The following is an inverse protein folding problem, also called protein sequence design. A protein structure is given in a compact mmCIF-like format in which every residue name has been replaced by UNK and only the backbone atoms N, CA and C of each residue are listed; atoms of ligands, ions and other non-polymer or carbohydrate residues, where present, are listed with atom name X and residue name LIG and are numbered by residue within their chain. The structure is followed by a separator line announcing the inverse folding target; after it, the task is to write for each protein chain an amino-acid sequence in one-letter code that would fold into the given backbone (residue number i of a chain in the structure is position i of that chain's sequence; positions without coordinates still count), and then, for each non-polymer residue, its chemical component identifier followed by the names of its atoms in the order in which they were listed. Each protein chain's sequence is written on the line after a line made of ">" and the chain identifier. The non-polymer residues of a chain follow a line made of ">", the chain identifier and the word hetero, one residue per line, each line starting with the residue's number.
data_IF_066305913746
#
_entry.id   IF_066305913746
#
_cell.length_a   1.000
_cell.length_b   1.000
_cell.length_c   1.000
_cell.angle_alpha   90.00
_cell.angle_beta   90.00
_cell.angle_gamma   90.00
#
_symmetry.space_group_name_H-M   'P 1'
#
loop_
_entity.id
_entity.type
_entity.pdbx_description
1 polymer ?
#
# COMPACT_ATOMS: atom_id res chain seq x y z
N UNK A 1 5.38 -27.71 27.34
CA UNK A 1 5.87 -27.33 26.77
C UNK A 1 5.79 -27.72 25.34
N UNK A 2 5.14 -26.69 25.07
CA UNK A 2 4.27 -27.23 23.28
C UNK A 2 4.87 -25.96 22.49
N UNK A 3 5.71 -26.33 21.41
CA UNK A 3 6.30 -26.13 20.32
C UNK A 3 5.32 -25.64 19.64
N UNK A 4 5.32 -24.19 19.72
CA UNK A 4 4.64 -23.22 17.99
C UNK A 4 5.71 -23.49 17.29
N UNK A 5 5.21 -24.09 16.17
CA UNK A 5 5.93 -24.17 15.17
C UNK A 5 5.84 -23.08 13.73
N UNK A 6 5.20 -21.64 14.41
CA UNK A 6 5.04 -20.75 13.93
C UNK A 6 6.02 -20.17 13.40
N UNK A 7 5.77 -19.48 12.32
CA UNK A 7 7.39 -18.18 12.02
C UNK A 7 7.00 -16.72 12.77
N UNK A 8 7.74 -16.47 13.19
CA UNK A 8 8.06 -15.20 13.98
C UNK A 8 7.42 -14.07 12.88
N UNK A 9 6.51 -13.07 13.48
CA UNK A 9 6.00 -11.98 12.68
C UNK A 9 6.96 -11.04 11.99
N UNK A 10 8.64 -11.28 12.54
CA UNK A 10 9.52 -10.55 11.59
C UNK A 10 9.86 -11.80 10.41
N UNK A 11 9.41 -12.63 10.78
CA UNK A 11 9.68 -13.57 9.14
C UNK A 11 9.02 -13.28 8.22
N UNK A 12 7.67 -13.55 9.09
CA UNK A 12 6.20 -13.28 7.89
C UNK A 12 6.94 -11.77 7.12
N UNK A 13 7.21 -10.76 7.93
CA UNK A 13 7.37 -9.92 7.54
C UNK A 13 8.75 -9.35 6.43
N UNK A 14 9.63 -10.24 6.64
CA UNK A 14 10.94 -11.01 5.89
C UNK A 14 10.14 -11.21 4.32
N UNK A 15 8.93 -12.21 4.88
CA UNK A 15 8.43 -13.00 3.44
C UNK A 15 8.19 -12.05 2.31
N UNK A 16 6.91 -10.96 3.34
CA UNK A 16 6.63 -9.94 2.56
C UNK A 16 7.62 -9.00 2.26
N UNK A 17 8.65 -8.74 2.16
CA UNK A 17 9.18 -8.30 1.72
C UNK A 17 9.85 -8.66 0.18
N UNK A 18 10.00 -10.05 0.49
CA UNK A 18 10.78 -10.80 -1.21
C UNK A 18 9.32 -11.24 -1.66
N UNK A 19 8.29 -11.16 -1.45
CA UNK A 19 7.16 -10.92 -2.59
C UNK A 19 6.74 -9.83 -2.72
N UNK A 20 6.82 -8.95 -2.56
CA UNK A 20 7.28 -6.82 -2.84
C UNK A 20 8.19 -7.37 -4.06
N UNK A 21 9.58 -7.35 -3.98
CA UNK A 21 10.64 -7.43 -4.44
C UNK A 21 10.01 -8.12 -5.94
N UNK A 22 9.61 -9.52 -5.61
CA UNK A 22 9.24 -10.20 -6.89
C UNK A 22 8.18 -9.41 -7.58
N UNK A 23 7.02 -9.23 -7.19
CA UNK A 23 6.03 -8.50 -7.88
C UNK A 23 6.48 -7.07 -8.71
N UNK A 24 7.41 -6.34 -7.92
CA UNK A 24 7.88 -4.92 -8.71
C UNK A 24 8.86 -5.59 -10.19
N UNK A 25 9.51 -6.70 -9.97
CA UNK A 25 10.54 -6.80 -10.40
C UNK A 25 9.56 -7.71 -11.53
N UNK A 26 8.49 -8.37 -11.64
CA UNK A 26 7.78 -8.97 -12.19
C UNK A 26 7.03 -7.49 -13.32
N UNK A 27 6.76 -6.47 -12.84
CA UNK A 27 5.75 -5.12 -13.05
C UNK A 27 7.07 -4.35 -13.94
N UNK A 28 8.26 -4.56 -13.34
CA UNK A 28 9.91 -3.81 -14.47
C UNK A 28 10.04 -4.93 -15.51
N UNK A 29 9.65 -5.77 -15.60
CA UNK A 29 9.98 -6.84 -16.72
C UNK A 29 8.83 -6.28 -17.94
N UNK A 30 7.35 -6.19 -17.30
CA UNK A 30 6.36 -6.02 -18.13
C UNK A 30 6.64 -4.32 -19.49
N UNK A 31 7.17 -3.32 -18.29
CA UNK A 31 7.27 -2.38 -18.69
C UNK A 31 8.32 -2.67 -19.92
N UNK A 32 9.34 -3.36 -19.68
CA UNK A 32 10.61 -3.31 -20.57
C UNK A 32 10.28 -4.14 -21.73
N UNK A 33 9.60 -4.82 -21.88
CA UNK A 33 9.00 -5.95 -22.36
C UNK A 33 7.95 -5.49 -23.82
N UNK A 34 7.34 -4.07 -23.14
CA UNK A 34 6.45 -3.24 -23.80
C UNK A 34 7.73 -2.15 -24.85
N UNK A 35 8.74 -1.51 -23.81
CA UNK A 35 9.51 -0.65 -24.48
C UNK A 35 10.15 -1.27 -25.45
N UNK A 36 10.43 -2.60 -25.59
CA UNK A 36 11.57 -3.49 -26.59
C UNK A 36 11.24 -3.24 -28.14
N UNK A 37 11.33 -2.59 -29.03
CA UNK A 37 10.85 -3.12 -30.30
C UNK A 37 12.02 -4.33 -30.68
N UNK A 38 12.79 -4.68 -30.66
CA UNK A 38 13.35 -6.03 -31.11
C UNK A 38 12.85 -7.46 -30.84
N UNK A 39 12.32 -7.60 -29.54
CA UNK A 39 11.37 -8.59 -29.11
C UNK A 39 10.38 -8.75 -30.82
N UNK A 40 10.21 -10.06 -31.54
CA UNK A 40 9.22 -10.34 -32.13
C UNK A 40 7.54 -10.27 -31.42
N UNK A 41 6.30 -9.88 -32.16
CA UNK A 41 5.31 -9.30 -31.64
C UNK A 41 4.82 -10.38 -30.58
N UNK A 42 4.91 -11.67 -31.50
CA UNK A 42 4.31 -13.07 -31.17
C UNK A 42 4.52 -13.22 -29.93
N UNK A 43 5.87 -13.18 -29.80
CA UNK A 43 7.21 -13.07 -28.68
C UNK A 43 6.46 -12.26 -26.96
N UNK A 44 6.50 -10.94 -27.71
CA UNK A 44 6.43 -9.84 -26.74
C UNK A 44 4.77 -10.37 -25.92
N UNK A 45 4.06 -10.93 -27.15
CA UNK A 45 2.40 -10.82 -26.71
C UNK A 45 2.45 -12.30 -25.51
N UNK A 46 2.85 -13.04 -26.07
CA UNK A 46 2.84 -14.25 -24.84
C UNK A 46 3.62 -14.18 -23.76
N UNK A 47 4.44 -13.34 -23.68
CA UNK A 47 5.37 -13.02 -22.47
C UNK A 47 4.61 -12.27 -21.21
N UNK A 48 3.73 -11.19 -22.99
CA UNK A 48 2.51 -9.95 -21.27
C UNK A 48 2.09 -10.84 -20.92
N UNK A 49 1.37 -11.62 -21.37
CA UNK A 49 -0.01 -12.38 -21.11
C UNK A 49 0.37 -13.53 -19.74
N UNK A 50 1.04 -14.32 -20.30
CA UNK A 50 1.69 -15.35 -19.09
C UNK A 50 2.00 -14.55 -17.94
N UNK A 51 2.99 -13.26 -17.90
CA UNK A 51 3.75 -12.51 -16.27
C UNK A 51 2.57 -11.60 -16.13
N UNK A 52 1.64 -11.49 -16.87
CA UNK A 52 0.38 -10.15 -16.71
C UNK A 52 -0.17 -11.26 -15.64
N UNK A 53 -0.81 -12.57 -15.82
CA UNK A 53 -1.97 -13.58 -14.89
C UNK A 53 -0.71 -14.31 -13.84
N UNK A 54 0.22 -14.22 -14.04
CA UNK A 54 1.38 -14.80 -12.86
C UNK A 54 1.30 -13.39 -12.08
N UNK A 55 1.25 -12.16 -12.34
CA UNK A 55 1.89 -11.01 -11.51
C UNK A 55 0.44 -10.38 -10.63
N UNK A 56 -1.33 -11.16 -11.25
CA UNK A 56 -1.76 -10.32 -10.37
C UNK A 56 -2.16 -11.56 -9.00
N UNK A 57 -1.86 -13.00 -9.74
CA UNK A 57 -2.02 -13.92 -8.78
C UNK A 57 -1.12 -13.69 -7.59
N UNK A 58 0.56 -13.42 -8.10
CA UNK A 58 0.66 -12.85 -6.86
C UNK A 58 0.43 -11.64 -5.86
N UNK A 59 0.27 -10.56 -6.76
CA UNK A 59 -0.39 -9.32 -6.12
C UNK A 59 -1.74 -9.93 -4.97
N UNK A 60 -2.62 -11.28 -5.41
CA UNK A 60 -3.75 -11.43 -4.12
C UNK A 60 -2.72 -12.06 -3.04
N UNK A 61 -1.68 -13.01 -3.75
CA UNK A 61 -1.07 -13.65 -2.75
C UNK A 61 -0.35 -12.96 -1.50
N UNK A 62 0.02 -11.70 -2.03
CA UNK A 62 0.61 -10.95 -1.18
C UNK A 62 -0.13 -10.61 -0.34
N UNK A 63 -1.61 -9.71 -1.05
CA UNK A 63 -2.64 -8.82 0.09
C UNK A 63 -3.16 -10.18 0.72
N UNK A 64 -3.37 -11.48 0.56
CA UNK A 64 -3.99 -12.11 1.59
C UNK A 64 -2.80 -12.44 3.00
N UNK A 65 -1.70 -12.66 2.43
CA UNK A 65 -0.37 -12.97 3.47
C UNK A 65 -0.61 -11.38 4.29
N UNK A 66 -0.74 -10.37 3.74
CA UNK A 66 -0.23 -9.42 4.76
C UNK A 66 -1.67 -9.28 5.65
N UNK A 67 -2.89 -9.53 5.11
CA UNK A 67 -4.08 -9.55 5.96
C UNK A 67 -3.77 -10.81 7.09
N UNK A 68 -3.49 -11.99 6.72
CA UNK A 68 -3.05 -13.19 7.35
C UNK A 68 -2.20 -12.85 8.57
N UNK A 69 -1.65 -11.78 8.67
CA UNK A 69 -0.14 -11.19 9.05
C UNK A 69 -0.69 -10.01 10.21
N UNK A 70 -1.86 -9.19 9.70
CA UNK A 70 -2.19 -7.97 10.62
C UNK A 70 -3.02 -8.35 11.54
N UNK A 71 -4.06 -10.04 11.06
CA UNK A 71 -5.17 -10.57 11.96
C UNK A 71 -4.72 -10.87 13.33
N UNK A 72 -3.37 -11.26 12.94
CA UNK A 72 -2.37 -12.07 13.86
C UNK A 72 -1.59 -11.53 15.07
N UNK A 73 -1.51 -10.17 14.31
CA UNK A 73 -0.71 -9.14 15.37
C UNK A 73 -1.23 -9.19 16.55
N UNK A 74 -0.65 -9.68 18.07
CA UNK A 74 -0.82 -9.23 19.13
C UNK A 74 -0.37 -8.18 20.51
N UNK A 75 -0.66 -8.50 21.21
CA UNK A 75 0.20 -7.56 22.25
C UNK A 75 1.43 -8.17 22.41
N UNK A 76 1.83 -7.38 22.36
CA UNK A 76 3.93 -7.38 22.44
C UNK A 76 4.62 -7.91 21.08
N UNK A 77 3.67 -8.16 19.98
CA UNK A 77 4.41 -8.05 18.87
C UNK A 77 5.07 -6.68 18.64
N UNK A 78 5.93 -6.27 17.35
CA UNK A 78 6.27 -5.20 16.55
C UNK A 78 5.31 -4.35 16.03
N UNK A 79 5.06 -3.13 16.26
CA UNK A 79 4.21 -2.34 15.57
C UNK A 79 4.37 -2.46 14.08
N UNK A 80 3.47 -2.34 13.15
CA UNK A 80 3.34 -2.43 11.81
C UNK A 80 2.40 -0.77 11.54
N UNK A 81 3.03 0.01 10.79
CA UNK A 81 2.41 1.33 9.80
C UNK A 81 2.31 0.55 8.99
N UNK A 82 1.15 1.47 8.29
CA UNK A 82 1.17 1.58 6.37
C UNK A 82 1.23 3.15 6.09
N UNK A 83 2.37 3.43 5.13
CA UNK A 83 1.85 4.69 5.19
C UNK A 83 1.86 4.77 3.17
N UNK A 84 0.85 6.05 2.95
CA UNK A 84 0.49 6.05 1.07
C UNK A 84 1.07 7.49 0.77
N UNK A 85 1.34 7.75 -0.04
CA UNK A 85 1.55 8.99 -0.66
C UNK A 85 0.95 8.83 -1.84
N UNK A 86 0.11 10.49 -1.85
CA UNK A 86 -1.46 10.78 -2.62
C UNK A 86 -1.05 11.45 -3.34
N UNK A 87 -0.84 11.82 -4.88
CA UNK A 87 -0.67 12.54 -5.64
C UNK A 87 -2.33 13.08 -6.60
N UNK A 88 -2.59 14.54 -5.78
CA UNK A 88 -4.07 15.21 -6.90
C UNK A 88 -3.67 16.09 -7.29
N UNK A 89 -3.91 16.30 -8.59
CA UNK A 89 -3.78 17.46 -10.00
C UNK A 89 -5.25 17.15 -9.94
N UNK A 90 -5.23 18.89 -10.09
CA UNK A 90 -6.50 19.60 -10.01
C UNK A 90 -7.52 18.98 -9.72
N UNK A 91 -9.03 18.61 -10.49
CA UNK A 91 -10.13 18.15 -10.23
C UNK A 91 -10.72 17.09 -10.22
N UNK A 92 -9.54 16.12 -10.42
CA UNK A 92 -9.82 14.82 -10.72
C UNK A 92 -9.15 14.07 -10.77
N UNK A 93 -7.27 14.32 -10.73
CA UNK A 93 -6.93 13.05 -10.95
C UNK A 93 -6.29 12.96 -9.43
N UNK A 94 -6.60 11.58 -9.20
CA UNK A 94 -5.76 11.09 -7.98
C UNK A 94 -4.95 9.65 -8.63
N UNK A 95 -3.59 9.88 -7.91
CA UNK A 95 -2.60 8.58 -7.95
C UNK A 95 -2.38 8.59 -6.76
N UNK A 96 -1.61 7.65 -6.74
CA UNK A 96 -0.41 6.84 -5.26
C UNK A 96 1.00 6.82 -6.14
N UNK A 97 1.45 7.85 -5.57
CA UNK A 97 3.00 7.55 -5.91
C UNK A 97 3.46 6.58 -4.96
N UNK A 98 3.36 6.42 -3.71
CA UNK A 98 3.73 5.04 -3.28
C UNK A 98 3.08 4.50 -1.84
N UNK A 99 2.90 2.95 -1.66
CA UNK A 99 2.71 2.49 -0.35
C UNK A 99 3.90 1.72 0.05
N UNK A 100 3.82 1.90 1.27
CA UNK A 100 4.84 1.67 2.08
C UNK A 100 4.27 0.98 3.34
N UNK A 101 4.67 -0.37 4.28
CA UNK A 101 4.78 -1.21 5.03
C UNK A 101 5.59 -0.51 5.57
N UNK A 102 6.04 -0.15 7.03
CA UNK A 102 6.66 0.07 8.62
C UNK A 102 6.69 -1.42 9.13
N UNK A 103 7.78 -1.73 9.61
CA UNK A 103 7.87 -2.80 10.71
C UNK A 103 9.40 -1.84 11.77
N UNK A 104 8.43 -0.54 12.49
CA UNK A 104 9.79 -0.37 12.84
C UNK A 104 10.35 0.51 12.36
N UNK A 105 11.96 0.48 11.95
CA UNK A 105 12.63 1.28 11.22
C UNK A 105 12.78 0.70 9.85
N UNK A 106 11.68 -0.63 9.54
CA UNK A 106 12.31 -1.14 8.32
C UNK A 106 11.40 -1.00 7.62
N UNK A 107 11.20 -0.12 6.01
CA UNK A 107 10.41 -0.27 5.93
C UNK A 107 10.44 -1.11 4.26
N UNK A 108 9.12 -1.46 3.93
CA UNK A 108 8.89 -2.28 2.74
C UNK A 108 8.19 -1.56 1.36
N UNK A 109 7.94 -1.12 0.19
CA UNK A 109 7.22 -0.72 -0.49
C UNK A 109 6.66 -2.05 -0.93
N UNK A 110 5.09 -1.77 -0.95
CA UNK A 110 4.33 -2.93 -1.18
C UNK A 110 3.29 -2.33 -2.71
N UNK A 111 2.72 -3.42 -3.05
CA UNK A 111 1.67 -3.22 -4.45
C UNK A 111 0.75 -1.81 -4.31
N UNK A 112 1.13 -0.90 -5.63
CA UNK A 112 0.40 0.45 -5.23
C UNK A 112 -0.99 0.46 -5.00
N UNK A 113 -1.19 -0.97 -5.66
CA UNK A 113 -3.09 -1.56 -5.96
C UNK A 113 -3.57 -1.04 -4.26
N UNK A 114 -2.84 -1.14 -3.29
CA UNK A 114 -3.45 -1.49 -1.83
C UNK A 114 -3.50 -0.09 -1.51
N UNK A 115 -3.10 0.69 -1.63
CA UNK A 115 -2.70 2.76 -1.62
C UNK A 115 -3.94 2.87 -2.45
N UNK A 116 -4.14 2.41 -3.84
CA UNK A 116 -5.60 3.05 -4.84
C UNK A 116 -6.66 2.33 -4.30
N UNK A 117 -7.01 1.04 -4.10
CA UNK A 117 -8.05 0.40 -3.31
C UNK A 117 -8.61 1.28 -2.24
N UNK A 118 -7.41 1.68 -1.23
CA UNK A 118 -8.27 2.49 0.13
C UNK A 118 -8.28 3.69 -0.10
N UNK A 119 -7.43 4.49 -0.95
CA UNK A 119 -7.84 5.73 -1.83
C UNK A 119 -9.27 5.78 -2.33
N UNK A 120 -9.31 4.89 -2.72
CA UNK A 120 -10.98 5.22 -3.82
C UNK A 120 -11.95 4.80 -2.90
N UNK A 121 -11.43 3.75 -1.77
CA UNK A 121 -12.81 3.91 -0.49
C UNK A 121 -12.60 5.39 0.46
N UNK A 122 -11.81 5.96 0.35
CA UNK A 122 -11.85 7.49 1.01
C UNK A 122 -12.30 8.52 0.11
N UNK A 123 -11.73 8.87 -1.12
CA UNK A 123 -12.11 9.70 -1.97
C UNK A 123 -13.48 9.47 -2.89
N UNK A 124 -13.75 8.41 -2.92
CA UNK A 124 -14.69 7.71 -4.21
C UNK A 124 -13.83 7.67 -5.44
N UNK A 125 -14.78 7.12 -6.55
CA UNK A 125 -14.18 7.03 -7.76
C UNK A 125 -13.92 8.79 -9.16
N UNK A 126 -14.86 9.48 -8.13
CA UNK A 126 -14.28 10.64 -9.05
C UNK A 126 -13.51 11.64 -8.58
N UNK A 127 -12.78 11.41 -6.98
CA UNK A 127 -11.82 11.99 -6.46
C UNK A 127 -12.49 13.61 -5.81
N UNK A 128 -13.30 13.61 -6.02
CA UNK A 128 -14.31 15.06 -5.86
C UNK A 128 -13.72 15.82 -4.11
N UNK A 129 -13.48 16.65 -4.26
CA UNK A 129 -12.59 16.85 -2.72
C UNK A 129 -12.26 15.98 -1.81
N UNK A 130 -11.12 15.49 -2.40
CA UNK A 130 -10.11 14.30 -2.12
C UNK A 130 -9.16 14.94 -1.41
N UNK A 131 -8.92 16.43 -0.81
CA UNK A 131 -7.78 16.51 0.30
C UNK A 131 -9.09 16.74 1.30
N UNK A 132 -9.78 17.35 1.38
CA UNK A 132 -11.12 17.45 2.45
C UNK A 132 -11.18 15.89 3.05
N UNK A 133 -11.73 14.87 2.39
CA UNK A 133 -12.00 13.67 2.28
C UNK A 133 -10.98 12.79 3.02
N UNK A 134 -9.90 12.81 2.21
CA UNK A 134 -8.36 12.60 3.20
C UNK A 134 -8.16 13.26 4.31
N UNK A 135 -8.22 14.04 4.68
CA UNK A 135 -8.01 14.93 6.19
C UNK A 135 -9.00 14.26 7.12
N UNK A 136 -10.41 14.17 6.57
CA UNK A 136 -11.33 13.67 7.80
C UNK A 136 -11.16 12.05 8.09
N UNK A 137 -11.23 11.82 7.02
CA UNK A 137 -10.44 10.22 7.24
C UNK A 137 -9.43 9.67 8.02
N UNK A 138 -8.19 10.59 8.22
CA UNK A 138 -7.41 10.40 9.17
C UNK A 138 -7.31 11.36 10.09
N UNK A 139 -8.65 12.29 10.48
CA UNK A 139 -8.72 12.23 11.62
C UNK A 139 -9.80 11.23 12.70
N UNK A 140 -10.54 11.14 11.86
CA UNK A 140 -11.79 9.72 12.24
C UNK A 140 -10.26 8.54 12.83
N UNK A 141 -9.55 8.17 11.95
CA UNK A 141 -8.81 7.00 12.19
C UNK A 141 -7.72 7.24 13.29
N UNK A 142 -7.10 8.60 13.27
CA UNK A 142 -6.41 8.87 14.29
C UNK A 142 -7.09 9.06 16.07
N UNK A 143 -8.38 9.48 15.73
CA UNK A 143 -8.66 9.61 17.05
C UNK A 143 -9.67 8.24 17.43
N UNK A 144 -9.64 7.29 16.34
CA UNK A 144 -10.11 6.38 17.03
C UNK A 144 -8.83 5.55 17.73
N UNK A 145 -7.46 5.55 16.93
CA UNK A 145 -6.54 4.74 17.67
C UNK A 145 -6.10 5.35 19.25
N UNK A 146 -5.89 6.66 18.83
CA UNK A 146 -6.05 7.31 20.53
C UNK A 146 -6.67 6.50 21.41
N UNK A 147 -7.87 6.50 21.25
CA UNK A 147 -8.64 5.70 22.48
C UNK A 147 -8.38 4.09 22.63
N UNK A 148 -7.42 3.51 21.43
CA UNK A 148 -7.31 2.05 21.63
C UNK A 148 -5.54 2.22 22.19
N UNK A 149 -5.14 2.55 22.34
CA UNK A 149 -3.54 2.76 22.70
C UNK A 149 -3.20 4.15 23.79
N UNK A 150 -4.56 4.38 24.37
CA UNK A 150 -4.09 5.43 25.66
C UNK A 150 -3.59 6.81 25.36
N UNK A 151 -3.23 7.29 23.59
CA UNK A 151 -2.37 8.23 23.31
C UNK A 151 -1.19 8.06 22.92
N UNK A 152 -1.04 7.01 22.55
CA UNK A 152 0.38 6.56 21.36
C UNK A 152 0.28 7.45 19.70
N UNK A 153 -0.08 8.77 19.71
CA UNK A 153 -0.22 8.97 18.37
C UNK A 153 1.12 9.60 17.80
N UNK A 154 2.14 9.31 18.10
CA UNK A 154 3.35 9.03 17.34
C UNK A 154 3.60 7.78 16.08
N UNK A 155 3.00 7.14 15.56
CA UNK A 155 2.22 5.95 14.52
C UNK A 155 1.30 6.86 13.54
N UNK A 156 0.73 7.95 13.86
CA UNK A 156 -0.02 8.64 12.90
C UNK A 156 0.64 9.70 12.56
N UNK A 157 0.43 10.05 11.19
CA UNK A 157 1.09 11.20 10.49
C UNK A 157 0.30 11.31 9.69
N UNK A 158 0.18 13.18 8.88
CA UNK A 158 -0.58 13.43 8.27
C UNK A 158 0.08 15.20 7.42
N UNK A 159 0.54 14.94 5.91
CA UNK A 159 1.71 15.86 5.93
C UNK A 159 0.48 16.10 4.28
N UNK A 160 0.26 17.07 4.48
CA UNK A 160 -0.19 17.81 3.41
C UNK A 160 0.80 18.99 2.50
N UNK A 161 0.86 19.00 1.35
CA UNK A 161 1.38 19.69 0.75
C UNK A 161 0.56 20.40 -0.62
N UNK A 162 0.62 22.10 -0.58
CA UNK A 162 0.13 22.33 -1.70
C UNK A 162 1.52 22.78 -2.65
N UNK A 163 1.03 22.32 -4.19
CA UNK A 163 2.24 23.13 -4.88
C UNK A 163 1.49 24.11 -6.51
N UNK A 164 1.88 25.11 -6.47
CA UNK A 164 1.03 25.73 -7.07
C UNK A 164 1.43 25.71 -8.77
N UNK A 165 2.52 25.77 -9.17
CA UNK A 165 3.22 25.64 -10.27
C UNK A 165 3.99 23.83 -10.64
N UNK A 166 3.98 23.51 -11.78
CA UNK A 166 3.46 24.57 -13.53
C UNK A 166 1.86 24.43 -13.39
N UNK A 167 1.32 23.75 -12.14
CA UNK A 167 -0.23 23.73 -12.15
C UNK A 167 -0.69 23.53 -10.64
N UNK A 168 -1.99 23.66 -10.25
CA UNK A 168 -2.02 23.37 -8.11
C UNK A 168 -2.17 21.82 -8.25
N UNK A 169 -1.15 21.45 -7.83
CA UNK A 169 -1.04 20.15 -7.19
C UNK A 169 -1.17 20.21 -5.59
N UNK A 170 -1.78 18.68 -4.99
CA UNK A 170 -1.19 18.39 -3.77
C UNK A 170 -1.01 17.34 -3.74
N UNK A 171 0.47 17.23 -2.96
CA UNK A 171 1.03 15.98 -2.53
C UNK A 171 0.61 15.86 -0.75
N UNK A 172 0.11 14.43 -0.83
CA UNK A 172 -0.23 13.85 0.50
C UNK A 172 0.55 12.61 0.95
N UNK A 173 1.35 12.52 2.37
CA UNK A 173 1.62 11.48 2.86
C UNK A 173 0.89 11.43 4.15
N UNK A 174 -0.13 9.95 4.15
CA UNK A 174 -0.78 9.97 4.99
C UNK A 174 0.02 8.27 5.64
N UNK A 175 0.69 8.73 7.33
CA UNK A 175 1.24 6.75 8.08
C UNK A 175 -0.08 6.99 9.01
N UNK A 176 -0.25 5.79 9.22
CA UNK A 176 -1.55 4.97 10.32
C UNK A 176 -0.94 3.80 10.58
N UNK A 177 -1.38 3.11 11.17
CA UNK A 177 -1.11 1.48 11.86
C UNK A 177 -1.94 1.02 11.17
N UNK A 178 -1.52 0.14 10.44
CA UNK A 178 -1.50 -0.88 9.64
C UNK A 178 -2.78 -1.75 9.82
N UNK A 179 -2.89 -1.86 10.76
CA UNK A 179 -4.67 -2.22 11.27
C UNK A 179 -5.86 -1.28 10.81
N UNK A 180 -5.33 -0.25 10.13
CA UNK A 180 -6.53 0.01 9.29
C UNK A 180 -7.19 -0.59 8.03
N UNK A 181 -5.66 -1.42 7.44
CA UNK A 181 -6.73 -2.03 6.27
C UNK A 181 -7.69 -3.36 6.70
N UNK A 182 -7.82 -3.84 8.00
CA UNK A 182 -8.41 -4.85 8.41
C UNK A 182 -10.08 -4.08 8.53
N UNK A 183 -10.19 -2.63 8.93
CA UNK A 183 -10.95 -2.22 9.17
C UNK A 183 -11.82 -1.45 7.68
N UNK A 184 -10.85 -0.88 6.91
CA UNK A 184 -11.13 -1.24 5.70
C UNK A 184 -10.60 -2.31 4.68
N UNK A 185 -11.51 -3.59 4.57
CA UNK A 185 -10.50 -4.53 3.59
C UNK A 185 -11.10 -4.17 2.15
N UNK A 186 -9.38 -4.29 1.72
CA UNK A 186 -9.84 -4.17 -0.32
C UNK A 186 -9.03 -5.69 -0.59
N UNK A 187 -9.63 -5.60 -2.17
CA UNK A 187 -9.48 -6.36 -2.88
C UNK A 187 -8.58 -5.65 -4.27
N UNK A 188 -7.72 -7.12 -5.11
CA UNK A 188 -6.95 -6.86 -5.78
C UNK A 188 -7.40 -7.71 -6.90
#
# INVERSE_FOLDING_TARGET
>A
MGRSSGSTLREQYLTLKVMADNIRSQEQFLMMVEREHIIPDMARRLSKEAISEDLISNKRVFLDFLYNMLARTGPGEPDMDIEFHYLIIDKGFFEVDKSILWMQENEVAIPFEIGDRLGKTIVGEEAVDAVRKIIAFYKEAEARFDREHFGDLDRCSLLVLEEHFPQSSWHIRMRLPAKILNDHPISI
#
